data_IF_802521526572
#
_entry.id   IF_802521526572
#
_cell.length_a   1.000
_cell.length_b   1.000
_cell.length_c   1.000
_cell.angle_alpha   90.00
_cell.angle_beta   90.00
_cell.angle_gamma   90.00
#
_symmetry.space_group_name_H-M   'P 1'
#
loop_
_entity.id
_entity.type
_entity.pdbx_description
1 polymer ?
#
# COMPACT_ATOMS: atom_id res chain seq x y z
N UNK A 1 48.71 -6.52 -52.90
CA UNK A 1 48.90 -7.23 -51.49
C UNK A 1 49.01 -6.12 -50.42
N UNK A 2 47.92 -6.25 -49.76
CA UNK A 2 47.89 -5.59 -48.22
C UNK A 2 46.39 -6.01 -47.98
N UNK A 3 46.10 -6.99 -47.26
CA UNK A 3 44.79 -7.57 -46.22
C UNK A 3 44.89 -6.27 -45.47
N UNK A 4 43.39 -5.69 -45.52
CA UNK A 4 42.75 -4.69 -44.18
C UNK A 4 42.39 -5.46 -43.11
N UNK A 5 42.82 -6.11 -42.23
CA UNK A 5 41.95 -6.66 -41.06
C UNK A 5 40.92 -5.27 -40.21
N UNK A 6 39.76 -5.33 -40.98
CA UNK A 6 39.01 -4.40 -40.12
C UNK A 6 38.11 -5.27 -39.22
N UNK A 7 38.48 -5.26 -37.91
CA UNK A 7 38.00 -5.25 -36.62
C UNK A 7 36.32 -4.36 -36.28
N UNK A 8 35.44 -5.22 -37.04
CA UNK A 8 34.16 -4.89 -36.05
C UNK A 8 34.11 -5.23 -34.70
N UNK A 9 34.33 -4.14 -33.78
CA UNK A 9 33.63 -3.95 -32.32
C UNK A 9 32.26 -3.91 -32.19
N UNK A 10 31.60 -5.10 -32.13
CA UNK A 10 30.14 -5.09 -31.87
C UNK A 10 30.45 -4.80 -30.25
N UNK A 11 30.03 -3.13 -30.01
CA UNK A 11 29.52 -2.95 -28.62
C UNK A 11 28.04 -3.46 -28.14
N UNK A 12 28.07 -4.52 -28.03
CA UNK A 12 26.88 -5.29 -27.14
C UNK A 12 26.34 -3.84 -25.89
N UNK A 13 25.27 -3.21 -26.36
CA UNK A 13 24.52 -2.78 -25.51
C UNK A 13 23.61 -3.43 -24.61
N UNK A 14 24.72 -3.81 -23.50
CA UNK A 14 23.49 -4.05 -22.40
C UNK A 14 22.31 -3.11 -21.41
N UNK A 15 21.41 -2.64 -22.13
CA UNK A 15 19.89 -2.41 -21.75
C UNK A 15 19.82 -3.45 -20.39
N UNK A 16 20.36 -2.73 -19.45
CA UNK A 16 19.90 -3.26 -17.71
C UNK A 16 18.27 -3.03 -18.08
N UNK A 17 17.42 -3.60 -18.29
CA UNK A 17 15.95 -3.29 -18.00
C UNK A 17 15.82 -3.34 -17.10
N UNK A 18 15.73 -1.90 -16.21
CA UNK A 18 14.55 -1.34 -15.26
C UNK A 18 13.36 -2.11 -15.68
N UNK A 19 13.40 -3.32 -14.49
CA UNK A 19 11.94 -3.98 -14.45
C UNK A 19 11.02 -2.88 -14.18
N UNK A 20 9.95 -2.76 -14.82
CA UNK A 20 8.71 -1.78 -14.14
C UNK A 20 7.84 -2.54 -13.92
N UNK A 21 8.85 -3.56 -12.69
CA UNK A 21 7.63 -4.17 -11.93
C UNK A 21 6.90 -3.19 -10.69
N UNK A 22 5.80 -4.01 -10.34
CA UNK A 22 4.83 -3.11 -9.05
C UNK A 22 5.79 -2.69 -8.54
N UNK A 23 5.31 -1.01 -7.59
CA UNK A 23 6.57 -0.75 -6.65
C UNK A 23 6.09 -1.53 -5.36
N UNK A 24 7.55 -1.75 -4.55
CA UNK A 24 7.85 -2.20 -3.94
C UNK A 24 7.18 -1.86 -2.01
N UNK A 25 7.02 -0.65 -2.55
CA UNK A 25 6.02 0.13 -1.44
C UNK A 25 4.87 0.94 -2.09
N UNK A 26 3.94 0.90 -1.07
CA UNK A 26 2.51 1.49 -1.23
C UNK A 26 2.89 2.92 -0.53
N UNK A 27 2.02 4.09 -1.17
CA UNK A 27 1.93 5.38 -0.46
C UNK A 27 0.37 5.56 -0.07
N UNK A 28 0.77 6.49 0.75
CA UNK A 28 -1.43 6.93 1.04
C UNK A 28 -1.30 8.07 -0.34
N UNK A 29 -0.74 8.80 -0.65
CA UNK A 29 -1.33 10.12 -1.83
C UNK A 29 -1.73 8.79 -3.29
N UNK A 30 -1.09 7.85 -3.86
CA UNK A 30 -1.59 7.24 -5.45
C UNK A 30 -2.89 6.51 -4.87
N UNK A 31 -2.68 5.61 -3.36
CA UNK A 31 -3.72 5.23 -2.91
C UNK A 31 -4.98 5.80 -3.05
N UNK A 32 -4.69 6.70 -2.47
CA UNK A 32 -6.11 7.72 -2.14
C UNK A 32 -6.70 8.26 -2.98
N UNK A 33 -5.78 8.30 -4.54
CA UNK A 33 -6.45 8.78 -5.48
C UNK A 33 -7.20 7.68 -6.21
N UNK A 34 -6.66 6.56 -6.18
CA UNK A 34 -7.21 5.36 -6.81
C UNK A 34 -8.71 5.11 -6.33
N UNK A 35 -8.65 4.66 -5.21
CA UNK A 35 -10.01 4.66 -4.06
C UNK A 35 -10.49 6.04 -4.24
N UNK A 36 -10.66 7.02 -4.57
CA UNK A 36 -11.51 8.07 -4.59
C UNK A 36 -12.15 7.85 -6.43
N UNK A 37 -11.28 7.35 -7.00
CA UNK A 37 -11.81 7.09 -8.50
C UNK A 37 -12.44 5.88 -8.40
N UNK A 38 -12.51 5.14 -7.47
CA UNK A 38 -13.58 3.53 -7.23
C UNK A 38 -14.78 4.30 -6.32
N UNK A 39 -14.91 5.55 -6.26
CA UNK A 39 -16.26 6.07 -5.58
C UNK A 39 -16.23 6.11 -4.07
N UNK A 40 -14.93 6.03 -3.36
CA UNK A 40 -15.09 6.06 -2.27
C UNK A 40 -14.71 7.69 -1.51
N UNK A 41 -15.27 8.24 -0.51
CA UNK A 41 -14.92 9.31 0.05
C UNK A 41 -13.39 9.03 1.28
N UNK A 42 -12.16 9.78 0.44
CA UNK A 42 -11.15 9.41 1.14
C UNK A 42 -10.83 10.60 1.44
N UNK A 43 -9.59 10.72 2.81
CA UNK A 43 -9.01 11.74 3.57
C UNK A 43 -7.86 10.95 3.44
N UNK A 44 -6.61 12.03 3.34
CA UNK A 44 -5.57 11.89 4.17
C UNK A 44 -4.77 13.01 5.03
N UNK A 45 -5.74 13.37 5.50
CA UNK A 45 -5.42 14.54 6.69
C UNK A 45 -5.05 14.04 7.76
N UNK A 46 -4.31 13.95 8.70
CA UNK A 46 -3.35 13.41 9.63
C UNK A 46 -4.51 13.37 10.75
N UNK A 47 -5.79 14.53 10.91
CA UNK A 47 -6.95 14.59 12.13
C UNK A 47 -7.85 13.77 12.00
N UNK A 48 -7.47 13.14 10.96
CA UNK A 48 -9.09 11.95 10.25
C UNK A 48 -8.75 11.18 10.56
N UNK A 49 -7.01 10.55 10.32
CA UNK A 49 -6.60 9.24 10.12
C UNK A 49 -6.87 8.21 10.73
N UNK A 50 -6.68 9.19 12.16
CA UNK A 50 -6.25 8.24 13.24
C UNK A 50 -4.56 8.36 13.90
N UNK A 51 -4.12 8.26 14.73
CA UNK A 51 -2.59 8.99 15.22
C UNK A 51 -1.97 7.40 14.61
N UNK A 52 -2.44 6.41 14.82
CA UNK A 52 -1.46 5.78 14.36
C UNK A 52 -0.79 5.74 12.54
N UNK A 53 -1.90 5.78 11.53
CA UNK A 53 -1.66 5.91 10.46
C UNK A 53 -1.15 7.23 10.07
N UNK A 54 -1.62 8.27 10.76
CA UNK A 54 -0.97 9.83 10.83
C UNK A 54 0.37 9.50 10.72
N UNK A 55 0.92 9.24 12.19
CA UNK A 55 2.40 8.37 12.21
C UNK A 55 2.88 7.69 11.19
N UNK A 56 2.76 6.80 10.38
CA UNK A 56 3.12 5.95 9.03
C UNK A 56 3.84 6.79 8.42
N UNK A 57 5.60 6.25 8.09
CA UNK A 57 6.49 6.96 7.60
C UNK A 57 6.12 7.33 6.04
N UNK A 58 5.11 6.10 5.05
CA UNK A 58 4.78 6.51 3.73
C UNK A 58 3.03 6.64 3.89
N UNK A 59 2.79 7.52 5.16
CA UNK A 59 1.57 7.93 5.08
C UNK A 59 0.19 7.36 5.18
N UNK A 60 -0.79 7.94 5.76
CA UNK A 60 -1.84 6.92 6.32
C UNK A 60 -3.29 7.76 5.75
N UNK A 61 -4.25 7.38 5.23
CA UNK A 61 -5.54 7.48 4.61
C UNK A 61 -6.51 6.69 5.36
N UNK A 62 -7.86 7.56 5.09
CA UNK A 62 -9.08 6.79 5.60
C UNK A 62 -10.09 6.77 4.38
N UNK A 63 -10.53 5.89 3.75
CA UNK A 63 -11.52 5.41 2.86
C UNK A 63 -13.18 5.38 3.73
N UNK A 64 -13.83 6.23 3.23
CA UNK A 64 -15.67 5.68 3.60
C UNK A 64 -16.53 5.45 2.57
N UNK A 65 -17.01 4.64 2.88
CA UNK A 65 -18.07 3.66 1.80
C UNK A 65 -19.88 3.67 2.87
N UNK A 66 -20.97 3.54 2.33
CA UNK A 66 -21.88 3.26 2.94
C UNK A 66 -22.21 1.96 3.35
N UNK A 67 -21.66 1.84 4.99
CA UNK A 67 -21.74 0.95 5.98
C UNK A 67 -20.38 0.40 6.14
N UNK A 68 -19.73 1.10 6.08
CA UNK A 68 -17.69 0.94 6.59
C UNK A 68 -16.89 1.75 6.28
N UNK A 69 -16.40 1.35 7.30
CA UNK A 69 -15.01 2.47 6.98
C UNK A 69 -13.28 1.56 6.89
N UNK A 70 -12.61 2.24 6.31
CA UNK A 70 -11.17 1.54 6.07
C UNK A 70 -10.08 2.71 6.85
N UNK A 71 -9.23 2.36 7.25
CA UNK A 71 -8.08 3.26 7.39
C UNK A 71 -6.88 2.54 6.62
N UNK A 72 -6.00 2.99 6.51
CA UNK A 72 -4.77 2.27 5.46
C UNK A 72 -3.50 3.37 6.16
N UNK A 73 -2.60 2.17 6.89
CA UNK A 73 -1.11 3.28 7.20
C UNK A 73 -0.59 2.39 6.58
N UNK A 74 0.91 3.06 5.63
CA UNK A 74 1.81 2.52 5.47
C UNK A 74 3.42 2.99 6.20
N UNK A 75 3.94 2.12 5.96
CA UNK A 75 5.20 1.78 6.43
C UNK A 75 6.17 1.72 5.28
N UNK A 76 7.39 2.11 5.23
CA UNK A 76 8.36 2.09 4.40
C UNK A 76 9.08 0.28 4.07
N UNK A 77 8.89 -0.67 4.67
CA UNK A 77 9.00 -1.92 4.81
C UNK A 77 7.36 -3.14 5.48
N UNK A 78 7.74 -3.99 4.91
CA UNK A 78 7.13 -4.99 5.74
C UNK A 78 7.27 -5.40 6.55
N UNK A 79 8.63 -5.26 7.63
CA UNK A 79 8.49 -4.95 8.80
C UNK A 79 8.22 -3.70 9.45
N UNK A 80 8.28 -2.72 8.45
CA UNK A 80 7.31 -1.65 9.38
C UNK A 80 5.89 -1.85 9.54
N UNK A 81 5.51 -2.66 8.56
CA UNK A 81 3.47 -3.00 8.27
C UNK A 81 3.65 -4.05 9.85
N UNK A 82 4.39 -5.22 10.02
CA UNK A 82 4.29 -5.64 10.98
C UNK A 82 4.08 -4.87 12.54
N UNK A 83 4.59 -3.92 12.47
CA UNK A 83 4.60 -3.01 13.91
C UNK A 83 3.56 -2.05 14.18
N UNK A 84 3.43 -1.51 12.75
CA UNK A 84 1.73 -0.61 12.50
C UNK A 84 0.73 -1.71 12.56
N UNK A 85 0.66 -2.99 12.59
CA UNK A 85 0.01 -3.90 13.03
C UNK A 85 -0.20 -4.43 14.25
N UNK A 86 0.82 -4.55 14.85
CA UNK A 86 0.82 -4.92 16.33
C UNK A 86 0.26 -3.47 17.13
N UNK A 87 0.53 -2.25 16.76
CA UNK A 87 0.03 -1.15 16.88
C UNK A 87 -1.36 -0.97 16.93
N UNK A 88 -1.83 -1.10 15.93
CA UNK A 88 -3.57 -1.67 15.94
C UNK A 88 -3.82 -2.71 16.67
N UNK A 89 -3.37 -3.45 16.88
CA UNK A 89 -3.95 -4.67 17.99
C UNK A 89 -3.76 -4.49 19.54
N UNK A 90 -2.57 -3.21 19.63
CA UNK A 90 -2.61 -2.95 21.23
C UNK A 90 -4.09 -1.53 21.19
N UNK A 91 -3.68 -1.04 20.72
CA UNK A 91 -4.84 0.03 20.95
C UNK A 91 -6.16 0.00 20.30
N UNK A 92 -6.57 -1.29 20.17
CA UNK A 92 -8.22 -1.66 19.43
C UNK A 92 -8.92 -1.31 20.33
N UNK A 93 -10.09 -0.56 19.94
CA UNK A 93 -11.46 -0.77 21.17
C UNK A 93 -11.65 -2.09 21.60
N UNK A 94 -12.03 -2.55 23.16
CA UNK A 94 -11.95 -3.49 23.50
C UNK A 94 -13.03 -4.31 22.82
N UNK A 95 -14.23 -3.96 21.52
CA UNK A 95 -15.21 -4.25 21.15
C UNK A 95 -14.09 -4.75 20.10
N UNK A 96 -13.43 -4.30 19.41
CA UNK A 96 -12.60 -4.89 18.17
C UNK A 96 -11.76 -5.75 18.56
N UNK A 97 -11.00 -6.17 19.50
CA UNK A 97 -9.87 -6.52 20.12
C UNK A 97 -10.29 -8.05 19.64
N UNK A 98 -11.58 -8.55 20.01
CA UNK A 98 -11.49 -9.75 19.85
C UNK A 98 -11.61 -10.38 18.37
N UNK A 99 -11.88 -9.94 17.40
CA UNK A 99 -12.23 -9.79 15.77
C UNK A 99 -11.07 -8.62 15.18
N UNK A 100 -10.36 -8.31 15.83
CA UNK A 100 -9.20 -7.43 15.07
C UNK A 100 -8.81 -8.09 13.75
N UNK A 101 -8.53 -9.48 14.11
CA UNK A 101 -7.80 -10.58 12.39
C UNK A 101 -8.96 -10.35 11.79
N UNK A 102 -10.32 -10.07 12.01
CA UNK A 102 -10.88 -10.59 10.82
C UNK A 102 -11.56 -9.08 10.11
N UNK A 103 -10.95 -8.01 10.81
CA UNK A 103 -11.09 -6.77 10.01
C UNK A 103 -9.74 -6.31 9.85
N UNK A 104 -8.69 -6.60 9.74
CA UNK A 104 -7.17 -6.41 9.45
C UNK A 104 -6.52 -7.14 8.29
N UNK A 105 -5.93 -6.40 7.59
CA UNK A 105 -5.16 -7.29 6.27
C UNK A 105 -3.66 -6.73 6.69
N UNK A 106 -2.49 -7.19 6.09
CA UNK A 106 -1.73 -6.50 6.14
C UNK A 106 -1.16 -7.24 4.58
N UNK A 107 -0.66 -6.07 3.01
CA UNK A 107 -0.26 -6.46 2.19
C UNK A 107 1.10 -5.64 2.28
N UNK A 108 2.14 -6.47 1.67
CA UNK A 108 3.28 -5.44 1.78
C UNK A 108 3.91 -4.39 2.94
N UNK A 109 3.68 -3.22 2.76
CA UNK A 109 3.71 -2.16 3.73
C UNK A 109 2.79 -1.66 4.14
N UNK A 110 1.72 -2.08 3.61
CA UNK A 110 0.52 -1.76 3.72
C UNK A 110 -0.44 -2.72 5.02
N UNK A 111 -1.06 -1.69 5.96
CA UNK A 111 -1.76 -2.53 6.89
C UNK A 111 -3.36 -1.89 7.20
N UNK A 112 -4.33 -2.39 6.98
CA UNK A 112 -5.25 -2.13 6.40
C UNK A 112 -6.35 -2.43 7.87
N UNK A 113 -6.95 -1.87 7.96
CA UNK A 113 -8.10 -1.89 9.00
C UNK A 113 -9.52 -1.58 8.98
N UNK A 114 -10.31 -2.53 8.47
CA UNK A 114 -11.78 -1.91 8.47
C UNK A 114 -12.96 -1.76 9.71
N UNK A 115 -14.07 -1.86 9.85
CA UNK A 115 -14.54 -1.06 10.71
C UNK A 115 -15.87 -2.35 10.91
N UNK A 116 -16.13 -3.14 9.91
CA UNK A 116 -16.62 -4.34 9.70
C UNK A 116 -16.02 -5.10 8.82
N UNK A 117 -15.97 -6.74 8.65
CA UNK A 117 -15.50 -7.85 7.98
C UNK A 117 -15.93 -7.51 6.38
N UNK A 118 -14.29 -6.64 5.30
CA UNK A 118 -14.95 -6.57 4.23
C UNK A 118 -15.48 -8.28 3.80
N UNK A 119 -16.92 -7.60 1.98
CA UNK A 119 -16.63 -9.05 1.59
C UNK A 119 -15.53 -8.79 0.42
N UNK A 120 -15.47 -10.53 -0.21
CA UNK A 120 -13.76 -10.48 -1.07
C UNK A 120 -14.05 -9.38 -1.76
N UNK A 121 -14.96 -9.05 -2.52
CA UNK A 121 -15.11 -8.21 -3.54
C UNK A 121 -14.66 -6.72 -3.47
N UNK A 122 -14.95 -6.28 -2.22
CA UNK A 122 -13.64 -5.00 -1.15
C UNK A 122 -13.05 -5.26 -1.27
N UNK A 123 -12.45 -6.26 -1.01
CA UNK A 123 -10.80 -6.63 -0.53
C UNK A 123 -10.26 -6.66 -1.74
N UNK A 124 -10.78 -7.22 -2.89
CA UNK A 124 -10.09 -7.05 -4.64
C UNK A 124 -9.77 -5.71 -4.80
N UNK A 125 -10.89 -4.61 -4.68
CA UNK A 125 -10.96 -3.57 -5.19
C UNK A 125 -10.16 -2.59 -4.53
N UNK A 126 -10.20 -3.04 -2.86
CA UNK A 126 -9.18 -2.20 -2.32
C UNK A 126 -7.54 -2.60 -2.62
N UNK A 127 -7.18 -3.79 -2.98
CA UNK A 127 -6.10 -4.41 -3.03
C UNK A 127 -5.69 -3.68 -4.29
N UNK A 128 -6.63 -3.53 -5.35
CA UNK A 128 -6.09 -3.05 -6.56
C UNK A 128 -5.70 -1.95 -6.68
N UNK A 129 -6.42 -1.08 -5.66
CA UNK A 129 -5.74 0.25 -5.45
C UNK A 129 -4.73 0.81 -4.28
N UNK A 130 -3.98 -0.60 -4.28
CA UNK A 130 -2.56 -0.11 -3.30
C UNK A 130 -1.53 0.15 -4.60
N UNK A 131 -1.40 1.77 -4.33
CA UNK A 131 0.24 2.35 -5.50
C UNK A 131 1.45 2.66 -4.22
N UNK A 132 2.57 3.06 -5.33
CA UNK A 132 3.39 3.80 -4.61
C UNK A 132 3.83 5.35 -5.35
#
# INVERSE_FOLDING_TARGET
>A
MRLGLTISIAAGLFLAGCSSGEPSTFKAGPTAKCLGGNGYSVTTDDAQVGIIAANAPNGGLRANEPGNALTIAFGQSSDDAIQIAAAFKKFAPKKLKPHIDDVMRTQKNAVLLWTVTPPQGELNKVFACLKG
#
